data_IF_953306027566
#
_entry.id   IF_953306027566
#
_cell.length_a   1.000
_cell.length_b   1.000
_cell.length_c   1.000
_cell.angle_alpha   90.00
_cell.angle_beta   90.00
_cell.angle_gamma   90.00
#
_symmetry.space_group_name_H-M   'P 1'
#
loop_
_entity.id
_entity.type
_entity.pdbx_description
1 polymer ?
#
# COMPACT_ATOMS: atom_id res chain seq x y z
N UNK A 1 15.15 -9.55 2.15
CA UNK A 1 16.27 -10.65 2.23
C UNK A 1 14.98 -11.47 1.69
N UNK A 2 15.72 -11.93 0.71
CA UNK A 2 14.87 -12.98 -0.40
C UNK A 2 14.60 -14.22 0.53
N UNK A 3 13.15 -14.90 -0.14
CA UNK A 3 13.15 -16.19 0.15
C UNK A 3 13.96 -17.22 -0.61
N UNK A 4 14.43 -18.33 -0.12
CA UNK A 4 15.03 -19.16 -0.85
C UNK A 4 14.30 -20.47 -1.18
N UNK A 5 14.23 -20.44 -2.64
CA UNK A 5 13.51 -21.32 -3.09
C UNK A 5 14.26 -22.92 -3.20
N UNK A 6 14.00 -23.95 -3.19
CA UNK A 6 14.84 -25.36 -3.33
C UNK A 6 14.87 -25.45 -4.72
N UNK A 7 15.72 -26.66 -4.95
CA UNK A 7 16.53 -26.60 -6.39
C UNK A 7 15.02 -27.38 -6.95
N UNK A 8 14.51 -28.63 -6.21
CA UNK A 8 13.32 -29.32 -6.75
C UNK A 8 11.85 -29.01 -6.28
N UNK A 9 11.74 -27.54 -6.06
CA UNK A 9 10.51 -27.00 -5.95
C UNK A 9 9.23 -27.34 -6.95
N UNK A 10 8.57 -27.93 -7.13
CA UNK A 10 7.79 -28.51 -8.20
C UNK A 10 6.92 -27.54 -9.12
N UNK A 11 7.28 -25.93 -8.99
CA UNK A 11 6.89 -25.30 -10.27
C UNK A 11 8.03 -24.45 -10.43
N UNK A 12 8.70 -24.32 -9.45
CA UNK A 12 9.48 -22.80 -10.06
C UNK A 12 10.84 -23.93 -10.49
N UNK A 13 11.34 -24.92 -10.05
CA UNK A 13 12.67 -26.04 -10.71
C UNK A 13 12.66 -25.15 -12.06
N UNK A 14 11.56 -25.59 -13.06
CA UNK A 14 11.11 -25.06 -14.78
C UNK A 14 11.63 -23.82 -15.00
N UNK A 15 11.52 -23.06 -14.25
CA UNK A 15 11.92 -21.16 -14.62
C UNK A 15 13.52 -21.27 -13.82
N UNK A 16 14.16 -22.61 -13.50
CA UNK A 16 15.23 -21.66 -12.97
C UNK A 16 15.09 -20.89 -11.65
N UNK A 17 14.00 -20.15 -10.96
CA UNK A 17 13.58 -19.63 -10.00
C UNK A 17 14.34 -19.98 -8.40
N UNK A 18 15.45 -19.60 -7.82
CA UNK A 18 16.14 -19.46 -6.93
C UNK A 18 15.65 -19.14 -5.35
N UNK A 19 15.29 -17.81 -5.65
CA UNK A 19 14.49 -16.62 -4.56
C UNK A 19 13.42 -16.38 -4.96
N UNK A 20 12.38 -15.82 -4.53
CA UNK A 20 11.33 -15.33 -4.45
C UNK A 20 11.94 -13.74 -3.55
N UNK A 21 11.46 -12.36 -3.90
CA UNK A 21 11.62 -11.12 -3.64
C UNK A 21 11.11 -11.07 -2.18
N UNK A 22 11.55 -10.75 -1.47
CA UNK A 22 11.10 -9.95 -0.11
C UNK A 22 11.67 -9.04 0.74
N UNK A 23 10.88 -8.04 0.87
CA UNK A 23 11.34 -6.96 1.49
C UNK A 23 11.38 -6.99 2.74
N UNK A 24 12.12 -6.35 4.00
CA UNK A 24 11.73 -6.61 5.16
C UNK A 24 11.06 -5.53 5.72
N UNK A 25 9.90 -5.33 6.73
CA UNK A 25 9.15 -4.37 7.53
C UNK A 25 10.68 -3.11 7.85
N UNK A 26 10.04 -1.72 7.31
CA UNK A 26 11.03 -0.83 8.29
C UNK A 26 10.89 -0.78 9.58
N UNK A 27 12.15 -0.82 10.06
CA UNK A 27 12.38 -0.55 11.37
C UNK A 27 12.25 0.81 12.49
N UNK A 28 11.17 0.61 13.24
CA UNK A 28 10.89 1.65 13.77
C UNK A 28 12.06 2.26 14.97
N UNK A 29 12.67 3.46 14.52
CA UNK A 29 13.56 4.09 15.59
C UNK A 29 12.74 4.11 17.21
N UNK A 30 13.71 3.62 18.00
CA UNK A 30 13.33 3.89 19.57
C UNK A 30 13.15 5.37 19.95
N UNK A 31 11.94 5.93 20.77
CA UNK A 31 12.14 6.84 21.54
C UNK A 31 13.46 7.54 22.09
N UNK A 32 14.19 6.63 22.72
CA UNK A 32 15.56 7.54 23.36
C UNK A 32 16.79 7.09 21.81
N UNK A 33 16.21 6.87 21.03
CA UNK A 33 17.33 6.48 19.95
C UNK A 33 18.34 5.52 20.00
N UNK A 34 18.05 5.23 21.51
CA UNK A 34 18.94 4.29 21.63
C UNK A 34 19.21 2.97 20.58
N UNK A 35 20.21 1.68 20.67
CA UNK A 35 20.46 0.91 20.41
C UNK A 35 20.07 -0.32 20.82
N UNK A 36 18.94 -1.44 20.43
CA UNK A 36 18.52 -2.61 20.77
C UNK A 36 17.85 -3.13 20.08
N UNK A 37 16.54 -4.12 20.72
CA UNK A 37 15.76 -5.18 19.31
C UNK A 37 15.25 -4.29 18.32
N UNK A 38 14.92 -4.97 17.07
CA UNK A 38 14.29 -4.48 16.05
C UNK A 38 12.91 -4.35 16.24
N UNK A 39 12.37 -3.43 16.23
CA UNK A 39 10.51 -3.03 16.58
C UNK A 39 10.27 -2.73 15.27
N UNK A 40 8.76 -2.91 14.23
CA UNK A 40 8.45 -2.88 13.67
C UNK A 40 7.43 -1.08 13.41
N UNK A 41 7.63 -0.41 12.30
CA UNK A 41 6.84 0.70 12.44
C UNK A 41 5.07 0.22 11.92
N UNK A 42 4.45 0.77 12.99
CA UNK A 42 2.77 1.26 12.28
C UNK A 42 2.17 2.79 12.20
N UNK A 43 2.11 2.40 10.76
CA UNK A 43 2.13 3.44 9.79
C UNK A 43 0.55 3.67 9.78
N UNK A 44 -0.49 3.54 10.38
CA UNK A 44 -2.12 3.40 11.09
C UNK A 44 -1.80 3.73 12.28
N UNK A 45 -3.36 4.78 12.46
CA UNK A 45 -4.37 4.35 13.54
C UNK A 45 -3.90 3.12 14.61
N UNK A 46 -4.09 2.69 15.71
CA UNK A 46 -4.75 1.71 16.58
C UNK A 46 -5.90 1.72 16.81
N UNK A 47 -6.71 2.81 16.52
CA UNK A 47 -7.66 3.30 16.81
C UNK A 47 -9.18 1.96 15.90
N UNK A 48 -10.28 1.94 16.23
CA UNK A 48 -11.80 1.33 15.20
C UNK A 48 -12.06 2.76 14.34
N UNK A 49 -11.23 4.14 13.86
CA UNK A 49 -11.66 5.23 13.99
C UNK A 49 -11.88 5.40 12.35
N UNK A 50 -12.07 4.24 11.55
CA UNK A 50 -12.13 4.27 9.95
C UNK A 50 -10.92 5.35 9.12
N UNK A 51 -9.87 4.89 9.49
CA UNK A 51 -8.32 5.25 8.87
C UNK A 51 -8.16 4.81 7.50
N UNK A 52 -8.86 3.89 7.38
CA UNK A 52 -8.75 2.65 5.75
C UNK A 52 -9.95 3.88 5.16
N UNK A 53 -10.37 4.86 5.23
CA UNK A 53 -11.70 5.47 4.68
C UNK A 53 -10.88 6.82 4.51
N UNK A 54 -10.33 7.67 5.94
CA UNK A 54 -10.43 9.17 6.10
C UNK A 54 -8.79 9.40 6.08
N UNK A 55 -7.94 8.35 5.75
CA UNK A 55 -6.17 8.89 5.99
C UNK A 55 -5.84 7.63 6.66
N UNK A 56 -4.57 7.54 7.56
CA UNK A 56 -3.81 7.62 8.51
C UNK A 56 -2.78 9.05 8.81
N UNK A 57 -2.70 9.97 7.88
CA UNK A 57 -2.24 11.00 8.78
C UNK A 57 -2.89 12.27 7.79
N UNK A 58 -2.60 13.46 8.19
CA UNK A 58 -3.31 15.07 7.70
C UNK A 58 -3.26 15.05 6.13
N UNK A 59 -1.75 14.42 5.39
CA UNK A 59 -1.56 14.74 4.04
C UNK A 59 -3.30 13.61 3.29
N UNK A 60 -3.19 12.38 3.54
CA UNK A 60 -3.51 11.56 3.00
C UNK A 60 -5.07 12.13 3.55
N UNK A 61 -5.67 12.44 4.71
CA UNK A 61 -6.73 13.19 4.50
C UNK A 61 -7.06 14.13 4.06
N UNK A 62 -6.47 15.11 3.70
CA UNK A 62 -6.77 16.16 3.05
C UNK A 62 -6.56 15.99 1.45
N UNK A 63 -5.75 14.81 1.08
CA UNK A 63 -5.83 14.44 -0.18
C UNK A 63 -7.17 13.87 -0.69
N UNK A 64 -7.68 13.09 -0.04
CA UNK A 64 -8.95 12.32 0.08
C UNK A 64 -10.29 13.58 0.04
N UNK A 65 -10.19 14.52 0.72
CA UNK A 65 -11.67 15.31 1.00
C UNK A 65 -11.60 15.88 -0.76
N UNK A 66 -13.02 16.41 -1.07
CA UNK A 66 -13.44 17.26 -1.86
C UNK A 66 -13.41 18.60 -1.61
N UNK A 67 -13.53 19.08 -0.26
CA UNK A 67 -13.37 20.26 0.18
C UNK A 67 -14.77 20.82 -0.16
N UNK A 68 -16.01 19.89 -0.72
CA UNK A 68 -17.25 20.61 -0.87
C UNK A 68 -18.30 20.00 -0.45
N UNK A 69 -19.08 20.56 0.29
CA UNK A 69 -20.81 19.44 1.25
C UNK A 69 -19.62 18.47 1.98
N UNK A 70 -18.62 19.01 2.83
CA UNK A 70 -18.13 18.18 3.92
C UNK A 70 -17.88 16.17 3.25
N UNK A 71 -18.12 16.22 1.79
CA UNK A 71 -17.43 14.83 0.98
C UNK A 71 -15.93 14.62 1.05
N UNK A 72 -16.03 13.50 0.30
CA UNK A 72 -14.97 12.67 -0.22
C UNK A 72 -14.90 12.68 -1.59
N UNK A 73 -13.57 12.95 -2.45
CA UNK A 73 -13.55 12.80 -3.56
C UNK A 73 -13.78 11.73 -4.19
N UNK A 74 -14.51 11.77 -5.40
CA UNK A 74 -15.13 10.41 -5.80
C UNK A 74 -14.40 10.27 -7.67
N UNK A 75 -14.63 9.15 -8.46
CA UNK A 75 -14.12 9.16 -9.74
C UNK A 75 -15.50 8.91 -10.16
N UNK A 76 -16.49 9.15 -11.00
CA UNK A 76 -17.52 9.50 -11.93
C UNK A 76 -17.07 7.98 -12.81
N UNK A 77 -17.60 7.20 -12.90
CA UNK A 77 -17.08 6.32 -13.96
C UNK A 77 -18.91 5.89 -15.58
N UNK A 78 -19.24 6.86 -15.72
CA UNK A 78 -20.42 6.43 -16.29
C UNK A 78 -21.26 6.50 -15.16
N UNK A 79 -21.28 7.85 -14.52
CA UNK A 79 -22.83 7.84 -13.47
C UNK A 79 -22.50 6.73 -12.46
N UNK A 80 -21.40 6.27 -12.12
CA UNK A 80 -20.97 5.39 -11.18
C UNK A 80 -19.88 5.74 -10.38
N UNK A 81 -20.18 6.19 -9.04
CA UNK A 81 -19.21 6.89 -7.93
C UNK A 81 -18.44 5.87 -7.38
N UNK A 82 -17.22 6.02 -7.66
CA UNK A 82 -16.28 5.24 -7.59
C UNK A 82 -15.16 5.88 -6.75
N UNK A 83 -13.66 5.46 -6.02
CA UNK A 83 -12.84 5.67 -5.06
C UNK A 83 -11.98 6.29 -6.00
N UNK A 84 -11.26 7.78 -5.83
CA UNK A 84 -10.52 8.18 -6.55
C UNK A 84 -9.35 7.88 -7.08
N UNK A 85 -9.31 7.98 -8.29
CA UNK A 85 -7.87 7.16 -8.95
C UNK A 85 -6.38 7.87 -8.74
N UNK A 86 -5.59 6.76 -8.29
CA UNK A 86 -4.02 7.14 -7.98
C UNK A 86 -3.05 7.12 -9.73
N UNK A 87 -3.16 7.97 -9.77
CA UNK A 87 -2.13 8.74 -11.15
C UNK A 87 -0.68 8.06 -10.81
N UNK A 88 -0.42 8.24 -9.35
CA UNK A 88 1.10 7.65 -9.17
C UNK A 88 1.57 6.63 -9.11
N UNK A 89 1.17 5.45 -8.69
CA UNK A 89 1.20 3.94 -8.21
C UNK A 89 1.53 3.67 -9.83
N UNK A 90 2.36 2.43 -9.93
CA UNK A 90 3.06 1.74 -11.04
C UNK A 90 2.41 0.79 -10.91
N UNK A 91 1.74 0.23 -9.34
CA UNK A 91 1.32 -1.48 -8.88
C UNK A 91 -0.20 -1.69 -9.54
N UNK A 92 -0.85 -0.80 -9.86
CA UNK A 92 -2.08 -1.52 -10.71
C UNK A 92 -1.68 -1.24 -12.32
N UNK A 93 -0.71 -2.38 -12.86
CA UNK A 93 -0.07 -2.76 -14.61
C UNK A 93 -0.88 -3.66 -14.82
N UNK A 94 -2.25 -3.52 -15.53
CA UNK A 94 -2.82 -3.76 -16.06
C UNK A 94 -2.81 -3.75 -17.16
N UNK A 95 -2.46 -4.69 -18.24
CA UNK A 95 -1.65 -4.73 -19.64
C UNK A 95 -2.69 -3.93 -20.67
N UNK A 96 -3.75 -3.02 -19.67
CA UNK A 96 -4.90 -2.41 -21.10
C UNK A 96 -4.75 -1.18 -20.89
N UNK A 97 -4.76 -0.04 -21.68
CA UNK A 97 -4.94 1.72 -21.55
C UNK A 97 -6.12 1.82 -20.45
N UNK A 98 -5.78 2.61 -19.35
CA UNK A 98 -6.65 2.92 -18.43
C UNK A 98 -6.82 1.95 -17.35
N UNK A 99 -5.50 1.15 -16.90
CA UNK A 99 -5.57 0.34 -15.29
C UNK A 99 -4.79 1.68 -14.49
N UNK A 100 -5.98 2.56 -13.80
CA UNK A 100 -5.03 2.78 -12.55
C UNK A 100 -5.59 2.58 -11.04
N UNK A 101 -4.74 2.37 -9.86
CA UNK A 101 -5.15 2.26 -8.63
C UNK A 101 -6.02 3.15 -8.37
N UNK A 102 -7.06 2.92 -7.57
CA UNK A 102 -7.96 3.71 -6.18
C UNK A 102 -6.71 3.90 -4.86
N UNK A 103 -7.07 5.14 -4.89
CA UNK A 103 -6.73 6.20 -3.87
C UNK A 103 -7.29 5.99 -2.65
N UNK A 104 -7.30 5.74 -1.54
CA UNK A 104 -8.12 5.38 -0.04
C UNK A 104 -7.35 5.87 1.03
#
# INVERSE_FOLDING_TARGET
>A
MPIEIPKEDPFYWYFEQRCMNFVRSVIAPRHDCTLGYAEQMNKVTHYLDGSVIYGSNPAETNKLRSHHGGKLKIFDDFGRDLLPTDAESDACVGSDDGSACFFA
#
